data_IF_270759418021
#
_entry.id   IF_270759418021
#
_cell.length_a   1.000
_cell.length_b   1.000
_cell.length_c   1.000
_cell.angle_alpha   90.00
_cell.angle_beta   90.00
_cell.angle_gamma   90.00
#
_symmetry.space_group_name_H-M   'P 1'
#
loop_
_entity.id
_entity.type
_entity.pdbx_description
1 polymer ?
#
# COMPACT_ATOMS: atom_id res chain seq x y z
N UNK A 1 12.21 27.87 -5.29
CA UNK A 1 10.30 27.48 -5.00
C UNK A 1 10.66 26.18 -5.75
N UNK A 2 10.96 25.10 -5.73
CA UNK A 2 10.74 23.66 -6.08
C UNK A 2 9.41 23.43 -5.97
N UNK A 3 8.60 22.93 -7.16
CA UNK A 3 7.11 22.72 -6.98
C UNK A 3 7.25 21.27 -6.47
N UNK A 4 6.29 21.24 -5.25
CA UNK A 4 6.01 20.26 -4.80
C UNK A 4 6.19 18.48 -5.40
N UNK A 5 6.86 18.25 -5.59
CA UNK A 5 6.77 17.14 -6.29
C UNK A 5 6.16 15.72 -6.59
N UNK A 6 4.95 15.69 -5.92
CA UNK A 6 3.76 15.13 -5.54
C UNK A 6 2.53 15.93 -6.14
N UNK A 7 2.15 17.29 -5.77
CA UNK A 7 1.02 18.01 -5.86
C UNK A 7 0.53 18.60 -7.30
N UNK A 8 1.30 18.10 -7.86
CA UNK A 8 0.71 17.77 -10.00
C UNK A 8 0.62 16.40 -10.44
N UNK A 9 0.86 15.72 -9.91
CA UNK A 9 0.60 14.57 -10.50
C UNK A 9 -0.56 13.72 -9.56
N UNK A 10 -0.93 14.02 -8.74
CA UNK A 10 -1.92 13.50 -7.78
C UNK A 10 -3.39 13.44 -8.92
N UNK A 11 -3.66 14.31 -9.20
CA UNK A 11 -4.72 14.28 -10.50
C UNK A 11 -4.57 13.26 -11.37
N UNK A 12 -3.37 13.61 -11.43
CA UNK A 12 -2.95 12.43 -13.22
C UNK A 12 -3.04 10.72 -12.52
N UNK A 13 -2.79 10.94 -11.36
CA UNK A 13 -2.64 9.11 -10.83
C UNK A 13 -4.04 9.18 -10.34
N UNK A 14 -4.93 9.45 -9.92
CA UNK A 14 -6.25 9.57 -9.57
C UNK A 14 -6.85 9.51 -11.22
N UNK A 15 -6.70 10.03 -11.84
CA UNK A 15 -7.36 9.84 -13.30
C UNK A 15 -6.69 8.20 -13.90
N UNK A 16 -6.10 8.42 -13.64
CA UNK A 16 -5.26 6.38 -14.56
C UNK A 16 -5.78 5.83 -14.03
N UNK A 17 -6.26 5.50 -12.32
CA UNK A 17 -6.52 4.39 -11.66
C UNK A 17 -8.08 4.50 -12.02
N UNK A 18 -9.12 5.80 -12.35
CA UNK A 18 -10.59 5.53 -12.52
C UNK A 18 -10.74 5.46 -13.93
N UNK A 19 -9.45 5.89 -15.06
CA UNK A 19 -9.39 5.15 -16.26
C UNK A 19 -9.16 3.59 -16.46
N UNK A 20 -8.15 2.95 -15.56
CA UNK A 20 -8.66 1.60 -15.36
C UNK A 20 -9.34 1.17 -14.63
N UNK A 21 -10.12 1.47 -13.44
CA UNK A 21 -11.51 1.11 -13.22
C UNK A 21 -12.77 1.07 -14.33
N UNK A 22 -12.50 1.63 -14.96
CA UNK A 22 -13.65 2.38 -16.16
C UNK A 22 -13.43 1.31 -16.91
N UNK A 23 -12.05 1.06 -17.79
CA UNK A 23 -11.65 0.20 -18.72
C UNK A 23 -12.21 -1.24 -18.20
N UNK A 24 -11.38 -1.73 -16.67
CA UNK A 24 -12.22 -3.42 -16.23
C UNK A 24 -13.66 -3.17 -16.23
N UNK A 25 -14.48 -2.08 -15.53
CA UNK A 25 -16.25 -2.30 -15.68
C UNK A 25 -16.04 -2.41 -17.01
N UNK A 26 -16.01 -2.02 -18.01
CA UNK A 26 -16.21 -1.88 -19.46
C UNK A 26 -16.30 -3.19 -20.31
N UNK A 27 -15.17 -4.07 -20.27
CA UNK A 27 -14.09 -5.28 -20.62
C UNK A 27 -15.32 -5.79 -19.93
N UNK A 28 -15.60 -5.47 -18.42
CA UNK A 28 -16.55 -6.54 -17.57
C UNK A 28 -18.37 -6.91 -18.45
N UNK A 29 -18.87 -5.59 -19.02
CA UNK A 29 -19.93 -5.46 -19.14
C UNK A 29 -19.43 -5.88 -20.74
N UNK A 30 -18.75 -5.73 -21.36
CA UNK A 30 -19.01 -6.67 -22.61
C UNK A 30 -18.72 -7.73 -22.73
N UNK A 31 -18.27 -8.61 -21.48
CA UNK A 31 -18.03 -10.29 -21.43
C UNK A 31 -19.65 -10.40 -21.18
N UNK A 32 -19.99 -9.85 -20.18
CA UNK A 32 -21.31 -10.37 -19.89
C UNK A 32 -22.66 -10.28 -21.06
N UNK A 33 -22.59 -9.33 -21.79
CA UNK A 33 -23.36 -8.98 -23.06
C UNK A 33 -22.71 -10.08 -23.53
N UNK A 34 -21.92 -10.58 -24.22
CA UNK A 34 -21.26 -11.27 -25.39
C UNK A 34 -21.84 -13.00 -24.43
N UNK A 35 -21.76 -13.41 -23.47
CA UNK A 35 -22.09 -14.26 -22.83
C UNK A 35 -23.63 -14.67 -23.06
N UNK A 36 -24.49 -13.35 -22.35
CA UNK A 36 -26.13 -13.26 -22.96
C UNK A 36 -26.13 -13.25 -24.35
N UNK A 37 -25.49 -12.99 -25.30
CA UNK A 37 -25.92 -12.53 -26.70
C UNK A 37 -25.60 -14.13 -27.71
N UNK A 38 -24.40 -14.81 -26.67
CA UNK A 38 -24.28 -16.11 -26.92
C UNK A 38 -25.41 -17.51 -27.03
N UNK A 39 -26.05 -16.86 -25.69
CA UNK A 39 -26.81 -17.64 -24.87
C UNK A 39 -28.40 -17.39 -25.62
N UNK A 40 -28.98 -15.78 -26.23
CA UNK A 40 -29.90 -15.70 -26.99
C UNK A 40 -29.64 -16.44 -28.58
N UNK A 41 -28.81 -16.06 -28.99
CA UNK A 41 -28.41 -16.81 -30.11
C UNK A 41 -28.87 -19.14 -30.22
N UNK A 42 -28.38 -19.12 -28.89
CA UNK A 42 -28.18 -20.53 -29.08
C UNK A 42 -29.81 -20.65 -28.53
N UNK A 43 -30.45 -20.32 -28.24
CA UNK A 43 -31.87 -20.25 -28.22
C UNK A 43 -32.52 -19.71 -29.48
N UNK A 44 -32.60 -19.26 -30.16
CA UNK A 44 -32.92 -18.67 -31.44
C UNK A 44 -32.70 -19.89 -32.38
N UNK A 45 -31.32 -20.55 -32.70
CA UNK A 45 -30.83 -21.34 -33.47
C UNK A 45 -31.54 -22.97 -32.89
N UNK A 46 -31.80 -23.17 -31.75
CA UNK A 46 -33.15 -24.08 -31.08
C UNK A 46 -34.67 -23.54 -31.98
N UNK A 47 -34.72 -22.50 -31.53
CA UNK A 47 -36.30 -22.39 -32.44
C UNK A 47 -36.79 -22.16 -33.54
N UNK A 48 -35.60 -22.09 -34.60
CA UNK A 48 -35.57 -22.05 -35.74
C UNK A 48 -35.79 -23.45 -36.13
N UNK A 49 -34.72 -24.63 -35.83
CA UNK A 49 -34.75 -25.81 -35.99
C UNK A 49 -36.42 -26.63 -35.40
N UNK A 50 -36.89 -26.05 -34.52
CA UNK A 50 -38.21 -26.83 -34.40
C UNK A 50 -39.31 -26.18 -35.14
N UNK A 51 -39.38 -24.23 -36.06
CA UNK A 51 -39.94 -24.02 -36.73
C UNK A 51 -39.54 -24.98 -37.77
N UNK A 52 -38.34 -25.08 -38.49
CA UNK A 52 -38.30 -26.38 -39.56
C UNK A 52 -39.40 -27.10 -39.54
N UNK A 53 -38.98 -28.33 -38.39
CA UNK A 53 -39.65 -29.40 -37.94
C UNK A 53 -40.67 -29.23 -38.24
N UNK A 54 -41.33 -28.47 -37.71
CA UNK A 54 -43.40 -27.87 -37.67
C UNK A 54 -43.23 -28.06 -39.54
N UNK A 55 -42.89 -26.84 -40.11
CA UNK A 55 -43.03 -26.84 -41.08
C UNK A 55 -42.57 -27.78 -42.57
N UNK A 56 -42.26 -28.98 -41.69
CA UNK A 56 -41.85 -30.47 -42.54
C UNK A 56 -43.19 -31.25 -42.27
N UNK A 57 -44.09 -31.50 -41.59
CA UNK A 57 -45.16 -32.18 -41.16
C UNK A 57 -44.65 -33.32 -40.02
N UNK A 58 -43.16 -33.38 -39.70
CA UNK A 58 -43.13 -34.41 -39.45
C UNK A 58 -43.65 -34.61 -37.64
N UNK A 59 -43.93 -35.79 -37.38
CA UNK A 59 -44.39 -35.85 -35.86
C UNK A 59 -43.47 -35.32 -34.98
N UNK A 60 -43.73 -34.34 -33.91
CA UNK A 60 -42.73 -33.88 -33.03
C UNK A 60 -42.04 -34.74 -32.02
N UNK A 61 -40.71 -35.24 -32.09
CA UNK A 61 -40.32 -35.88 -31.01
C UNK A 61 -40.50 -35.53 -29.36
N UNK A 62 -40.71 -36.05 -28.83
CA UNK A 62 -41.12 -36.69 -27.53
C UNK A 62 -39.89 -35.54 -26.54
N UNK A 63 -38.63 -36.05 -27.43
CA UNK A 63 -37.19 -35.46 -26.42
C UNK A 63 -36.92 -34.04 -27.30
N UNK A 64 -37.46 -33.62 -28.34
CA UNK A 64 -37.58 -31.95 -28.65
C UNK A 64 -38.61 -31.12 -27.46
N UNK A 65 -39.99 -31.54 -27.25
CA UNK A 65 -40.30 -30.95 -26.34
C UNK A 65 -40.10 -30.90 -24.76
N UNK A 66 -39.06 -31.93 -24.65
CA UNK A 66 -38.41 -31.92 -23.10
C UNK A 66 -37.21 -31.06 -23.12
N UNK A 67 -36.74 -30.97 -24.32
CA UNK A 67 -35.21 -30.14 -24.09
C UNK A 67 -36.07 -28.73 -23.94
N UNK A 68 -36.80 -28.57 -25.39
CA UNK A 68 -37.51 -27.20 -24.96
C UNK A 68 -38.48 -26.68 -23.84
N UNK A 69 -38.30 -27.58 -23.19
CA UNK A 69 -39.39 -27.47 -21.32
C UNK A 69 -38.19 -27.17 -20.70
N UNK A 70 -36.93 -27.75 -20.70
CA UNK A 70 -35.70 -27.41 -20.06
C UNK A 70 -34.88 -26.19 -20.33
N UNK A 71 -35.13 -25.81 -21.49
CA UNK A 71 -34.75 -24.54 -22.20
C UNK A 71 -35.47 -23.48 -21.52
N UNK A 72 -36.72 -23.13 -21.75
CA UNK A 72 -38.05 -22.46 -21.28
C UNK A 72 -37.78 -22.35 -19.61
N UNK A 73 -37.53 -23.67 -19.13
CA UNK A 73 -37.43 -23.32 -17.52
C UNK A 73 -36.44 -22.76 -16.93
N UNK A 74 -34.87 -22.82 -17.87
CA UNK A 74 -33.91 -22.29 -17.26
C UNK A 74 -33.98 -20.59 -17.57
N UNK A 75 -35.01 -20.02 -17.75
CA UNK A 75 -34.79 -18.60 -18.51
C UNK A 75 -35.46 -17.95 -17.28
N UNK A 76 -36.22 -18.20 -16.25
CA UNK A 76 -37.11 -17.52 -15.18
C UNK A 76 -36.21 -17.59 -13.59
N UNK A 77 -35.18 -18.56 -13.81
CA UNK A 77 -35.19 -19.33 -12.44
C UNK A 77 -34.41 -19.17 -11.30
N UNK A 78 -33.13 -18.18 -12.03
CA UNK A 78 -31.76 -17.69 -11.55
C UNK A 78 -31.59 -16.59 -10.99
N UNK A 79 -32.76 -15.75 -11.01
CA UNK A 79 -32.89 -14.56 -10.44
C UNK A 79 -32.95 -14.38 -9.26
N UNK A 80 -33.34 -15.37 -8.19
CA UNK A 80 -34.46 -15.07 -6.89
C UNK A 80 -33.89 -15.97 -5.60
N UNK A 81 -32.89 -16.89 -6.00
CA UNK A 81 -32.32 -17.57 -4.85
C UNK A 81 -30.62 -18.04 -5.00
N UNK A 82 -30.13 -16.78 -4.24
CA UNK A 82 -29.22 -17.65 -3.36
C UNK A 82 -27.99 -16.97 -3.30
N UNK A 83 -28.44 -15.64 -2.29
CA UNK A 83 -27.87 -15.01 -1.49
C UNK A 83 -26.76 -15.73 -0.25
N UNK A 84 -26.10 -17.05 -0.52
CA UNK A 84 -25.20 -17.23 -0.16
C UNK A 84 -23.88 -16.10 0.10
N UNK A 85 -24.20 -15.23 1.00
CA UNK A 85 -23.20 -14.33 1.12
C UNK A 85 -21.76 -15.50 0.91
N UNK A 86 -20.82 -15.52 0.26
CA UNK A 86 -19.39 -16.27 0.03
C UNK A 86 -18.38 -15.36 0.67
N UNK A 87 -18.73 -15.68 2.21
CA UNK A 87 -18.14 -14.86 3.44
C UNK A 87 -16.40 -15.36 3.28
N UNK A 88 -15.80 -14.25 2.17
CA UNK A 88 -14.16 -13.98 2.21
C UNK A 88 -13.38 -14.80 2.95
N UNK A 89 -13.88 -14.40 4.68
CA UNK A 89 -13.79 -15.59 5.57
C UNK A 89 -13.29 -17.04 4.76
N UNK A 90 -14.07 -17.59 4.72
CA UNK A 90 -13.78 -19.43 4.43
C UNK A 90 -12.88 -18.98 3.11
N UNK A 91 -13.07 -18.49 2.15
CA UNK A 91 -11.83 -18.31 1.25
C UNK A 91 -10.43 -18.29 1.44
N UNK A 92 -10.24 -17.25 3.00
CA UNK A 92 -8.88 -16.58 3.09
C UNK A 92 -8.63 -17.56 4.29
N UNK A 93 -9.22 -18.23 4.69
CA UNK A 93 -8.47 -19.51 6.36
C UNK A 93 -7.92 -20.74 5.59
N UNK A 94 -9.03 -21.06 4.65
CA UNK A 94 -8.06 -22.27 4.20
C UNK A 94 -8.77 -23.87 4.88
N UNK A 95 -9.69 -24.00 5.43
CA UNK A 95 -10.03 -24.94 6.27
C UNK A 95 -10.39 -26.12 5.72
N UNK A 96 -9.25 -27.12 5.65
CA UNK A 96 -8.55 -27.89 5.06
C UNK A 96 -9.52 -29.19 5.89
N UNK A 97 -10.33 -30.14 5.11
CA UNK A 97 -10.96 -31.13 5.73
C UNK A 97 -9.79 -32.38 6.28
N UNK A 98 -9.40 -31.88 7.39
CA UNK A 98 -8.83 -32.85 8.16
C UNK A 98 -9.08 -34.36 8.57
N UNK A 99 -9.66 -35.12 7.98
CA UNK A 99 -10.42 -36.64 7.60
C UNK A 99 -10.00 -37.60 6.89
N UNK A 100 -8.84 -37.52 6.29
CA UNK A 100 -8.00 -38.75 5.34
C UNK A 100 -7.04 -38.99 5.73
N UNK A 101 -6.19 -38.91 6.64
CA UNK A 101 -4.46 -38.81 6.66
C UNK A 101 -4.23 -40.29 7.05
N UNK A 102 -4.53 -41.11 7.65
CA UNK A 102 -4.37 -41.90 8.63
C UNK A 102 -4.20 -43.38 7.97
N UNK A 103 -4.71 -43.54 6.95
CA UNK A 103 -4.40 -44.76 5.41
C UNK A 103 -3.21 -44.16 4.98
N UNK A 104 -2.79 -43.25 4.78
CA UNK A 104 -1.75 -42.83 3.95
C UNK A 104 -0.20 -42.90 4.54
N UNK A 105 -0.21 -42.88 6.10
CA UNK A 105 1.02 -43.13 7.01
C UNK A 105 1.86 -44.98 6.57
N UNK A 106 0.81 -46.20 5.79
CA UNK A 106 1.52 -47.27 5.92
C UNK A 106 2.10 -47.09 4.64
N UNK A 107 2.51 -46.30 3.78
CA UNK A 107 2.84 -46.83 2.16
C UNK A 107 4.47 -45.46 2.24
N UNK A 108 4.59 -44.68 3.17
CA UNK A 108 5.43 -43.91 3.44
C UNK A 108 6.94 -44.62 4.02
N UNK A 109 7.25 -45.79 3.59
CA UNK A 109 8.66 -46.03 4.02
C UNK A 109 9.55 -46.14 2.56
N UNK A 110 9.05 -45.52 1.29
CA UNK A 110 10.31 -45.61 0.35
C UNK A 110 10.66 -43.81 0.52
N UNK A 111 11.95 -43.72 0.82
CA UNK A 111 11.98 -42.64 1.01
C UNK A 111 12.46 -41.46 -0.73
N UNK A 112 11.48 -40.62 -1.17
CA UNK A 112 10.85 -40.13 -2.09
C UNK A 112 11.82 -38.64 -1.92
N UNK A 113 12.83 -38.86 -3.54
CA UNK A 113 14.30 -37.65 -3.07
C UNK A 113 13.12 -36.50 -3.75
N UNK A 114 12.34 -36.23 -4.12
CA UNK A 114 11.52 -35.19 -4.48
C UNK A 114 10.92 -34.28 -3.18
N UNK A 115 10.75 -34.93 -2.12
CA UNK A 115 10.38 -34.41 -0.90
C UNK A 115 11.91 -33.58 -0.08
N UNK A 116 12.89 -34.32 -0.41
CA UNK A 116 14.50 -33.78 -0.05
C UNK A 116 14.59 -32.35 -0.71
N UNK A 117 14.35 -32.71 -1.91
CA UNK A 117 14.24 -30.93 -2.32
C UNK A 117 13.61 -30.41 -2.36
N UNK A 118 11.83 -30.18 -2.19
CA UNK A 118 11.46 -29.31 -1.71
C UNK A 118 11.66 -28.88 -0.31
N UNK A 119 11.90 -29.74 0.67
CA UNK A 119 12.30 -29.12 2.54
C UNK A 119 13.77 -28.72 2.00
N UNK A 120 14.78 -28.70 1.07
CA UNK A 120 15.89 -27.87 0.93
C UNK A 120 15.49 -26.77 0.36
N UNK A 121 14.76 -26.33 -0.56
CA UNK A 121 13.97 -25.20 -0.82
C UNK A 121 13.45 -24.33 -0.54
N UNK A 122 12.13 -24.90 0.72
CA UNK A 122 11.55 -23.90 1.50
C UNK A 122 12.49 -23.60 2.77
N UNK A 123 13.32 -24.39 3.46
CA UNK A 123 14.71 -24.06 4.24
C UNK A 123 15.57 -22.32 4.29
N UNK A 124 15.84 -22.48 2.19
CA UNK A 124 16.57 -21.46 1.66
C UNK A 124 15.86 -20.76 1.78
N UNK A 125 14.15 -20.35 1.44
CA UNK A 125 13.28 -19.25 1.28
C UNK A 125 12.82 -19.21 2.33
N UNK A 126 12.88 -19.64 3.80
CA UNK A 126 12.71 -19.26 5.05
C UNK A 126 14.06 -18.32 5.32
N UNK A 127 14.94 -18.99 5.22
CA UNK A 127 16.01 -18.25 5.50
C UNK A 127 16.29 -16.94 4.76
N UNK A 128 16.77 -16.64 3.57
CA UNK A 128 16.35 -15.69 2.77
C UNK A 128 15.72 -14.92 3.93
N UNK A 129 14.09 -15.22 3.83
CA UNK A 129 12.77 -14.22 4.64
C UNK A 129 13.63 -13.96 5.56
N UNK A 130 14.28 -14.73 6.28
CA UNK A 130 14.60 -14.38 7.84
C UNK A 130 15.75 -13.03 7.60
N UNK A 131 16.54 -13.37 6.41
CA UNK A 131 17.78 -11.93 6.39
C UNK A 131 17.14 -10.94 5.95
N UNK A 132 15.85 -10.84 5.25
CA UNK A 132 15.24 -9.74 4.87
C UNK A 132 14.69 -9.05 5.50
N UNK A 133 13.84 -10.14 6.88
CA UNK A 133 13.27 -9.08 7.62
C UNK A 133 14.14 -8.81 9.05
N UNK A 134 15.65 -8.93 8.69
CA UNK A 134 16.65 -8.63 9.26
C UNK A 134 16.51 -7.04 8.65
N UNK A 135 16.80 -7.21 7.82
CA UNK A 135 16.91 -5.66 6.91
C UNK A 135 16.20 -5.21 7.06
N UNK A 136 14.51 -5.02 7.52
CA UNK A 136 13.62 -4.11 8.06
C UNK A 136 13.62 -3.76 9.07
N UNK A 137 14.34 -4.48 10.09
CA UNK A 137 14.31 -4.24 11.71
C UNK A 137 15.64 -3.04 11.46
N UNK A 138 15.24 -1.52 12.13
CA UNK A 138 16.33 -1.03 12.46
C UNK A 138 16.82 -1.76 13.79
N UNK A 139 18.10 -1.55 14.04
CA UNK A 139 19.24 -1.96 14.44
C UNK A 139 19.13 -1.11 16.81
N UNK A 140 18.11 -0.01 16.01
CA UNK A 140 18.26 0.91 17.16
C UNK A 140 17.21 0.11 18.66
N UNK A 141 17.92 1.00 19.49
CA UNK A 141 17.24 0.18 21.06
C UNK A 141 15.41 0.83 21.24
N UNK A 142 14.40 -0.16 21.03
CA UNK A 142 13.41 0.13 21.42
C UNK A 142 13.41 1.45 22.87
N UNK A 143 12.50 2.47 22.62
CA UNK A 143 12.46 3.36 23.38
C UNK A 143 11.34 4.21 23.37
N UNK A 144 10.71 4.90 25.00
CA UNK A 144 9.16 4.82 24.64
C UNK A 144 9.50 6.64 24.87
N UNK A 145 9.31 7.02 24.05
CA UNK A 145 9.37 8.78 24.62
C UNK A 145 8.64 8.93 25.69
N UNK A 146 9.15 9.86 26.46
CA UNK A 146 9.08 10.36 28.03
C UNK A 146 9.90 11.66 28.42
N UNK A 147 9.28 13.14 27.66
CA UNK A 147 10.42 14.06 27.78
C UNK A 147 8.99 15.43 28.29
N UNK A 148 9.20 15.66 29.40
CA UNK A 148 8.32 16.90 29.14
C UNK A 148 8.55 18.32 28.67
N UNK A 149 9.42 18.49 27.77
CA UNK A 149 9.90 19.21 26.64
C UNK A 149 9.19 18.75 25.46
N UNK A 150 8.93 19.94 24.43
CA UNK A 150 8.78 19.42 22.95
C UNK A 150 9.90 19.08 22.89
N UNK A 151 9.61 18.08 21.46
CA UNK A 151 10.70 17.41 20.83
C UNK A 151 11.32 18.11 20.14
N UNK A 152 12.50 17.65 19.36
CA UNK A 152 13.67 18.88 18.74
C UNK A 152 12.82 19.38 17.59
N UNK A 153 12.45 17.51 17.03
CA UNK A 153 12.00 17.92 16.08
C UNK A 153 10.31 17.21 16.10
N UNK A 154 9.36 18.01 15.64
CA UNK A 154 7.85 17.41 15.92
C UNK A 154 7.31 17.42 13.97
N UNK A 155 6.79 16.40 13.50
CA UNK A 155 5.92 16.67 12.15
C UNK A 155 4.33 15.91 12.14
N UNK A 156 3.36 16.28 11.46
CA UNK A 156 2.73 15.32 11.22
C UNK A 156 2.69 14.57 10.05
N UNK A 157 3.05 12.81 10.41
CA UNK A 157 2.90 11.94 8.85
C UNK A 157 2.16 12.08 8.11
N UNK A 158 3.19 11.68 6.43
CA UNK A 158 2.40 12.13 5.32
C UNK A 158 1.32 11.10 5.19
N UNK A 159 0.12 11.59 4.29
CA UNK A 159 -1.04 10.90 4.33
C UNK A 159 -0.92 9.56 3.59
N UNK A 160 -0.12 9.23 3.08
CA UNK A 160 0.59 7.99 2.24
C UNK A 160 0.85 7.08 3.31
N UNK A 161 1.66 7.23 4.54
CA UNK A 161 1.91 6.83 5.61
C UNK A 161 0.96 6.23 6.27
N UNK A 162 0.12 7.05 6.50
CA UNK A 162 -1.15 6.72 7.94
C UNK A 162 -1.93 5.12 6.92
N UNK A 163 -1.91 5.81 5.81
CA UNK A 163 -2.97 4.81 4.88
C UNK A 163 -1.77 3.60 4.33
N UNK A 164 -0.54 3.52 4.22
CA UNK A 164 0.60 2.28 4.18
C UNK A 164 -0.54 1.19 3.67
N UNK A 165 -1.10 0.62 5.05
CA UNK A 165 -1.76 -1.08 4.89
C UNK A 165 -2.96 -0.55 3.50
N UNK A 166 -3.70 0.29 3.19
CA UNK A 166 -4.55 0.42 2.40
C UNK A 166 -3.81 0.24 1.07
N UNK A 167 -2.91 0.75 0.84
CA UNK A 167 -1.74 0.95 -0.19
C UNK A 167 -1.41 -0.05 -0.78
N UNK A 168 -1.12 -1.03 0.29
CA UNK A 168 0.09 -2.33 -0.28
C UNK A 168 -1.79 -3.02 -0.06
N UNK A 169 -2.63 -3.11 0.35
CA UNK A 169 -4.14 -3.83 0.02
C UNK A 169 -4.61 -3.21 -1.65
N UNK A 170 -4.27 -2.57 -2.03
CA UNK A 170 -4.75 -1.75 -3.29
C UNK A 170 -3.89 -2.50 -4.16
N UNK A 171 -2.33 -2.26 -4.02
CA UNK A 171 -1.53 -3.01 -4.76
C UNK A 171 -1.96 -4.34 -4.96
N UNK A 172 -2.29 -5.13 -3.85
CA UNK A 172 -2.23 -6.49 -3.62
C UNK A 172 -3.77 -6.77 -4.40
N UNK A 173 -4.53 -6.08 -4.83
CA UNK A 173 -5.89 -6.31 -5.50
C UNK A 173 -5.68 -6.52 -7.00
N UNK A 174 -4.69 -5.07 -6.82
CA UNK A 174 -4.14 -4.64 -8.94
C UNK A 174 -3.23 -6.21 -9.27
N UNK A 175 -2.68 -6.35 -7.85
CA UNK A 175 -2.04 -7.59 -8.63
C UNK A 175 -2.33 -8.76 -9.13
N UNK A 176 -3.43 -9.25 -8.04
CA UNK A 176 -4.64 -10.40 -8.10
C UNK A 176 -5.02 -10.37 -9.49
N UNK A 177 -5.71 -9.10 -9.64
CA UNK A 177 -6.73 -8.62 -10.85
C UNK A 177 -5.88 -8.93 -11.98
N UNK A 178 -4.36 -8.25 -12.20
CA UNK A 178 -3.58 -8.48 -13.46
C UNK A 178 -3.10 -10.17 -13.94
N UNK A 179 -2.80 -10.53 -12.86
CA UNK A 179 -2.48 -12.05 -12.69
C UNK A 179 -3.72 -12.99 -13.20
N UNK A 180 -4.80 -12.54 -12.87
CA UNK A 180 -6.33 -13.16 -13.18
C UNK A 180 -6.17 -12.74 -14.84
N UNK A 181 -6.85 -12.05 -15.39
CA UNK A 181 -7.13 -11.26 -16.77
C UNK A 181 -6.01 -12.11 -17.23
N UNK A 182 -4.41 -11.92 -17.15
CA UNK A 182 -3.61 -13.02 -17.57
C UNK A 182 -3.17 -13.82 -18.18
N UNK A 183 -4.05 -14.64 -16.76
CA UNK A 183 -4.25 -16.49 -16.52
C UNK A 183 -5.42 -16.83 -17.66
N UNK A 184 -6.48 -15.77 -17.59
CA UNK A 184 -7.13 -16.47 -18.51
C UNK A 184 -8.09 -15.72 -19.57
N UNK A 185 -7.47 -14.54 -19.77
CA UNK A 185 -7.31 -13.78 -20.97
C UNK A 185 -6.70 -13.63 -22.27
N UNK A 186 -5.40 -13.81 -21.12
CA UNK A 186 -4.31 -13.64 -22.55
C UNK A 186 -4.42 -14.30 -24.07
N UNK A 187 -4.66 -13.85 -24.65
CA UNK A 187 -4.90 -14.89 -26.14
C UNK A 187 -4.35 -14.47 -26.93
N UNK A 188 -3.92 -15.04 -28.45
CA UNK A 188 -3.28 -14.92 -29.85
C UNK A 188 -4.40 -15.15 -30.86
N UNK A 189 -4.39 -14.35 -31.90
CA UNK A 189 -5.01 -14.80 -32.70
C UNK A 189 -4.40 -15.58 -34.01
N UNK A 190 -5.76 -16.77 -33.41
CA UNK A 190 -4.82 -18.23 -34.68
C UNK A 190 -5.23 -17.94 -36.26
N UNK A 191 -4.57 -17.18 -37.25
CA UNK A 191 -4.97 -17.64 -38.66
C UNK A 191 -4.76 -18.59 -38.95
N UNK A 192 -6.33 -19.04 -39.19
CA UNK A 192 -7.03 -19.89 -39.45
C UNK A 192 -6.90 -19.83 -40.75
N UNK A 193 -5.51 -20.45 -41.98
CA UNK A 193 -5.66 -21.00 -43.18
C UNK A 193 -6.63 -21.67 -44.04
N UNK A 194 -7.84 -20.85 -43.98
CA UNK A 194 -8.67 -21.11 -44.50
C UNK A 194 -8.35 -20.87 -46.29
N UNK A 195 -7.65 -22.05 -46.95
CA UNK A 195 -7.53 -22.51 -48.32
C UNK A 195 -8.67 -22.89 -48.38
N UNK A 196 -10.03 -21.82 -48.61
CA UNK A 196 -11.44 -22.26 -48.88
C UNK A 196 -11.28 -21.46 -50.43
N UNK A 197 -11.81 -21.89 -51.30
CA UNK A 197 -11.95 -20.82 -52.88
C UNK A 197 -13.04 -20.64 -53.04
N UNK A 198 -13.68 -19.59 -51.65
CA UNK A 198 -14.98 -19.55 -51.95
C UNK A 198 -15.04 -17.83 -51.73
N UNK A 199 -15.40 -17.51 -52.95
CA UNK A 199 -15.13 -15.84 -53.24
C UNK A 199 -16.66 -14.74 -52.41
N UNK A 200 -16.88 -15.48 -51.50
CA UNK A 200 -17.97 -14.24 -50.50
C UNK A 200 -17.64 -13.99 -49.72
N UNK A 201 -17.37 -12.54 -49.40
CA UNK A 201 -16.80 -11.74 -48.40
C UNK A 201 -17.49 -11.82 -46.80
N UNK A 202 -17.33 -12.85 -46.19
CA UNK A 202 -18.53 -13.53 -44.91
C UNK A 202 -17.15 -12.65 -43.79
N UNK A 203 -17.73 -11.84 -42.82
CA UNK A 203 -16.73 -11.74 -41.80
C UNK A 203 -15.47 -12.39 -40.59
N UNK A 204 -14.60 -12.02 -41.11
CA UNK A 204 -13.53 -13.15 -40.86
C UNK A 204 -13.30 -13.20 -39.16
N UNK A 205 -14.23 -14.51 -38.41
CA UNK A 205 -14.24 -14.59 -37.25
C UNK A 205 -12.82 -15.19 -36.81
N UNK A 206 -11.92 -14.03 -36.49
CA UNK A 206 -10.29 -14.33 -35.58
C UNK A 206 -10.81 -15.63 -34.10
N UNK A 207 -10.25 -17.02 -34.90
CA UNK A 207 -10.38 -17.60 -33.74
C UNK A 207 -9.11 -17.32 -32.73
N UNK A 208 -9.59 -16.86 -31.22
CA UNK A 208 -9.05 -16.77 -30.21
C UNK A 208 -8.21 -17.58 -29.49
N UNK A 209 -6.99 -18.20 -29.83
CA UNK A 209 -6.60 -19.19 -28.36
C UNK A 209 -5.30 -19.07 -27.52
N UNK A 210 -5.24 -19.65 -26.04
CA UNK A 210 -4.69 -18.89 -24.80
C UNK A 210 -3.02 -19.38 -25.51
N UNK A 211 -2.33 -18.05 -24.92
CA UNK A 211 -1.11 -18.00 -25.04
C UNK A 211 -0.62 -19.41 -24.36
N UNK A 212 0.34 -19.77 -24.77
CA UNK A 212 1.36 -21.15 -23.82
C UNK A 212 1.88 -20.71 -22.50
N UNK A 213 1.09 -21.89 -21.49
CA UNK A 213 1.33 -21.86 -20.12
C UNK A 213 2.89 -20.73 -19.48
N UNK A 214 3.49 -21.39 -20.40
CA UNK A 214 4.99 -20.67 -19.69
C UNK A 214 4.96 -19.02 -19.99
N UNK A 215 4.60 -18.79 -21.26
CA UNK A 215 4.14 -17.01 -20.96
C UNK A 215 3.25 -16.27 -20.23
N UNK A 216 2.24 -16.88 -19.97
CA UNK A 216 1.21 -16.41 -18.90
C UNK A 216 2.06 -16.74 -17.90
N UNK A 217 2.24 -18.01 -17.33
CA UNK A 217 3.58 -17.98 -15.79
C UNK A 217 4.49 -17.14 -15.38
N UNK A 218 4.99 -16.51 -16.34
CA UNK A 218 6.51 -15.38 -16.72
C UNK A 218 5.60 -14.14 -16.59
N UNK A 219 4.74 -13.82 -17.15
CA UNK A 219 4.19 -12.47 -17.04
C UNK A 219 3.19 -12.30 -15.68
N UNK A 220 2.49 -13.16 -15.13
CA UNK A 220 1.77 -13.30 -13.76
C UNK A 220 3.18 -13.61 -12.79
N UNK A 221 3.91 -13.74 -13.02
CA UNK A 221 5.31 -13.71 -12.53
C UNK A 221 5.75 -12.66 -12.12
N UNK A 222 5.79 -11.93 -13.20
CA UNK A 222 6.53 -10.13 -13.43
C UNK A 222 5.66 -9.56 -12.79
N UNK A 223 4.02 -9.53 -12.71
CA UNK A 223 3.32 -8.87 -12.13
C UNK A 223 3.09 -8.76 -10.42
N UNK A 224 3.45 -10.12 -10.46
CA UNK A 224 3.55 -10.57 -8.51
C UNK A 224 5.29 -9.76 -8.03
N UNK A 225 6.09 -9.97 -8.95
CA UNK A 225 7.53 -9.57 -8.25
C UNK A 225 7.57 -7.67 -7.98
N UNK A 226 6.48 -7.49 -9.50
CA UNK A 226 6.37 -5.86 -9.39
C UNK A 226 5.32 -5.12 -7.80
N UNK A 227 4.23 -6.08 -7.54
CA UNK A 227 3.65 -5.73 -6.86
C UNK A 227 4.32 -5.73 -5.49
N UNK A 228 4.62 -6.98 -5.29
CA UNK A 228 5.36 -7.34 -3.85
C UNK A 228 7.04 -6.11 -3.55
N UNK A 229 7.67 -5.53 -4.81
CA UNK A 229 8.75 -4.70 -4.86
C UNK A 229 7.92 -2.99 -4.35
N UNK A 230 7.03 -2.95 -5.08
CA UNK A 230 6.14 -1.72 -4.86
C UNK A 230 5.84 -1.76 -3.21
N UNK A 231 5.25 -2.60 -3.32
CA UNK A 231 4.41 -3.19 -1.09
C UNK A 231 5.93 -2.28 -0.57
N UNK A 232 6.52 -3.48 -0.59
CA UNK A 232 8.05 -3.29 -0.64
C UNK A 232 8.86 -2.08 0.01
N UNK A 233 8.78 -1.29 -1.00
CA UNK A 233 9.19 0.10 -1.07
C UNK A 233 8.44 1.05 -0.48
N UNK A 234 7.15 1.24 -0.16
CA UNK A 234 6.49 1.70 0.76
C UNK A 234 6.68 1.56 2.16
N UNK A 235 6.79 -0.17 2.51
CA UNK A 235 7.42 -0.28 3.73
C UNK A 235 8.39 0.55 4.56
N UNK A 236 9.60 0.37 3.60
CA UNK A 236 10.70 0.79 3.32
C UNK A 236 10.61 2.40 4.12
N UNK A 237 9.99 3.11 3.00
CA UNK A 237 9.78 4.58 2.83
C UNK A 237 8.93 4.87 4.06
N UNK A 238 8.09 4.21 4.92
CA UNK A 238 7.37 4.69 5.38
C UNK A 238 8.34 4.35 7.23
N UNK A 239 9.22 3.40 7.41
CA UNK A 239 9.93 3.39 8.33
C UNK A 239 11.33 4.01 8.32
N UNK A 240 11.63 4.99 7.15
CA UNK A 240 12.70 5.90 6.84
C UNK A 240 12.38 7.20 7.28
N UNK A 241 11.31 7.34 6.98
CA UNK A 241 10.54 8.76 7.27
C UNK A 241 9.95 9.48 8.87
N UNK A 242 11.24 10.07 9.14
CA UNK A 242 11.34 10.96 10.70
C UNK A 242 9.75 11.67 10.56
N UNK A 243 9.36 11.30 12.11
CA UNK A 243 7.88 12.24 12.42
C UNK A 243 8.33 13.06 13.64
N UNK A 244 9.26 12.46 14.44
CA UNK A 244 9.72 13.19 15.53
C UNK A 244 11.27 12.85 15.90
N UNK A 245 11.88 13.91 16.31
CA UNK A 245 13.55 13.21 16.08
C UNK A 245 13.93 14.28 17.62
N UNK A 246 14.66 13.73 18.61
CA UNK A 246 14.89 14.41 19.93
C UNK A 246 16.29 14.14 19.97
N UNK A 247 16.49 14.78 21.18
CA UNK A 247 18.17 14.12 21.88
C UNK A 247 17.97 14.89 22.93
N UNK A 248 18.40 13.22 24.05
CA UNK A 248 18.58 13.26 24.74
C UNK A 248 19.62 13.67 25.66
N UNK A 249 19.40 14.21 26.91
CA UNK A 249 20.71 14.09 27.58
C UNK A 249 21.08 12.73 27.94
N UNK A 250 22.24 12.18 28.57
CA UNK A 250 22.76 10.64 28.90
C UNK A 250 22.16 10.99 30.13
N UNK A 251 21.55 9.34 30.00
CA UNK A 251 20.38 8.63 31.24
C UNK A 251 21.55 8.79 32.23
N UNK A 252 21.97 9.68 32.56
CA UNK A 252 22.52 9.22 34.09
C UNK A 252 21.92 8.30 35.05
N UNK A 253 22.58 7.61 35.10
CA UNK A 253 21.88 5.80 35.80
C UNK A 253 21.88 6.36 37.05
N UNK A 254 21.26 7.79 37.67
CA UNK A 254 21.23 7.97 39.02
C UNK A 254 20.08 7.60 40.43
N UNK A 255 19.69 6.23 39.80
CA UNK A 255 19.19 4.90 40.46
C UNK A 255 19.57 3.23 40.71
N UNK A 256 20.93 3.50 40.02
CA UNK A 256 21.33 1.94 40.04
C UNK A 256 23.00 2.07 40.07
N UNK A 257 23.90 3.29 40.18
CA UNK A 257 25.41 2.96 40.70
C UNK A 257 25.36 2.84 41.71
N UNK A 258 25.61 1.24 42.14
CA UNK A 258 26.35 0.91 42.96
C UNK A 258 27.76 1.62 43.33
N UNK A 259 27.78 2.46 44.26
CA UNK A 259 28.95 3.17 44.56
C UNK A 259 30.26 2.95 44.25
N UNK A 260 30.34 1.57 44.00
CA UNK A 260 32.20 1.00 43.79
C UNK A 260 32.52 0.38 42.53
N UNK A 261 31.83 0.71 41.69
CA UNK A 261 33.03 1.02 39.99
C UNK A 261 33.24 2.15 40.26
N UNK A 262 35.01 2.10 39.81
CA UNK A 262 36.17 3.08 39.47
C UNK A 262 35.17 3.73 38.15
N UNK A 263 34.92 5.42 38.13
CA UNK A 263 34.61 5.97 37.32
C UNK A 263 35.31 5.93 36.08
N UNK A 264 35.57 4.98 35.15
CA UNK A 264 35.67 4.87 33.59
C UNK A 264 34.91 6.23 33.33
N UNK A 265 35.91 7.59 33.03
CA UNK A 265 35.18 8.41 32.20
C UNK A 265 34.43 8.57 30.39
N UNK A 266 34.04 6.82 30.60
CA UNK A 266 32.88 6.82 29.33
C UNK A 266 32.13 7.84 29.26
N UNK A 267 31.85 8.71 29.09
CA UNK A 267 31.13 9.48 28.22
C UNK A 267 29.91 9.23 28.44
N UNK A 268 29.05 9.65 29.21
CA UNK A 268 27.46 8.96 29.08
C UNK A 268 27.25 9.33 27.50
N UNK A 269 26.49 8.80 26.72
CA UNK A 269 26.56 8.85 25.36
C UNK A 269 25.10 9.29 25.36
N UNK A 270 24.70 10.82 25.08
CA UNK A 270 23.66 11.12 24.77
C UNK A 270 22.85 10.64 23.48
N UNK A 271 21.66 10.30 23.88
CA UNK A 271 20.84 9.56 22.76
C UNK A 271 19.79 10.34 21.70
N UNK A 272 19.89 10.13 20.79
CA UNK A 272 19.23 10.16 19.42
C UNK A 272 18.06 9.42 19.43
N UNK A 273 16.81 9.49 19.72
CA UNK A 273 15.37 9.23 19.30
C UNK A 273 14.81 9.43 18.49
N UNK A 274 14.55 8.41 17.15
CA UNK A 274 13.45 8.62 16.42
C UNK A 274 12.81 7.87 16.15
N UNK A 275 11.27 8.60 16.03
CA UNK A 275 9.91 8.19 15.70
C UNK A 275 9.95 8.23 14.41
N UNK A 276 9.47 7.16 13.76
CA UNK A 276 9.28 7.09 12.26
C UNK A 276 7.73 7.45 12.05
N UNK A 277 7.41 7.23 11.18
CA UNK A 277 5.97 7.58 10.38
C UNK A 277 5.05 6.23 11.00
N UNK A 278 5.73 4.91 11.10
CA UNK A 278 4.86 3.60 11.25
C UNK A 278 4.94 3.72 12.70
N UNK A 279 5.71 4.19 13.85
CA UNK A 279 5.79 4.10 15.60
C UNK A 279 4.21 4.19 15.61
N UNK A 280 3.80 3.67 16.29
CA UNK A 280 2.48 4.04 17.40
C UNK A 280 2.90 4.83 18.73
N UNK A 281 1.99 5.77 18.88
CA UNK A 281 1.87 6.47 20.15
C UNK A 281 3.21 7.27 20.75
N UNK A 282 3.70 6.81 21.68
CA UNK A 282 5.11 7.50 22.01
C UNK A 282 6.26 6.60 21.52
N UNK A 283 6.51 5.31 21.13
CA UNK A 283 7.21 4.40 21.26
C UNK A 283 8.10 4.69 19.64
N UNK A 284 9.31 4.95 19.86
CA UNK A 284 10.92 4.95 18.97
C UNK A 284 11.73 4.14 18.87
N UNK A 285 12.47 4.49 18.62
CA UNK A 285 14.20 3.72 18.59
C UNK A 285 15.60 4.91 19.19
N UNK A 286 16.10 4.34 19.34
CA UNK A 286 17.09 5.16 20.35
C UNK A 286 18.60 4.91 19.71
N UNK A 287 19.27 5.89 19.17
CA UNK A 287 20.63 5.36 18.92
C UNK A 287 21.55 6.53 19.43
N UNK A 288 22.40 5.68 20.04
CA UNK A 288 23.90 6.64 20.47
C UNK A 288 24.01 7.94 19.60
N UNK A 289 24.20 9.09 20.01
CA UNK A 289 24.27 10.67 19.76
C UNK A 289 25.80 10.41 18.58
N UNK A 290 26.98 9.31 18.92
CA UNK A 290 28.29 9.95 18.49
C UNK A 290 27.94 8.79 17.05
N UNK A 291 26.98 8.38 17.06
CA UNK A 291 26.87 6.88 15.75
C UNK A 291 25.66 7.72 14.82
N UNK A 292 25.35 8.99 15.02
CA UNK A 292 24.47 9.99 14.47
C UNK A 292 25.43 10.61 13.45
N UNK A 293 25.39 10.60 12.29
CA UNK A 293 25.70 12.30 11.28
C UNK A 293 24.34 12.74 10.62
N UNK A 294 24.49 13.75 10.81
CA UNK A 294 23.16 15.29 10.23
C UNK A 294 24.12 14.75 8.66
N UNK A 295 23.46 14.75 7.80
CA UNK A 295 23.71 15.11 5.74
C UNK A 295 22.77 15.91 5.38
N UNK A 296 23.17 16.84 4.46
CA UNK A 296 22.25 17.64 3.44
C UNK A 296 21.79 16.86 2.66
N UNK A 297 20.35 17.14 2.66
CA UNK A 297 19.57 16.33 1.42
C UNK A 297 19.63 17.50 -0.10
N UNK A 298 18.54 17.00 -0.68
CA UNK A 298 19.16 17.48 -2.28
C UNK A 298 18.16 18.64 -2.56
N UNK A 299 17.28 18.61 -1.53
CA UNK A 299 16.72 20.38 -0.99
C UNK A 299 16.98 20.71 0.16
N UNK A 300 16.70 22.37 0.35
CA UNK A 300 17.28 22.69 1.66
C UNK A 300 15.74 22.60 2.87
N UNK A 301 14.90 22.09 2.38
CA UNK A 301 13.46 21.71 3.08
C UNK A 301 14.06 19.74 3.44
N UNK A 302 14.97 19.29 3.02
CA UNK A 302 15.62 17.70 3.57
C UNK A 302 17.04 17.64 4.55
N UNK A 303 16.94 16.99 5.38
CA UNK A 303 18.13 16.83 6.25
C UNK A 303 17.95 14.90 5.86
N UNK A 304 19.26 14.66 5.74
CA UNK A 304 19.56 13.33 6.08
C UNK A 304 20.32 12.74 6.95
N UNK A 305 19.51 11.61 8.08
CA UNK A 305 20.08 11.57 8.97
C UNK A 305 21.22 9.82 9.11
N UNK A 306 22.65 9.97 8.73
CA UNK A 306 22.95 8.48 9.12
C UNK A 306 23.53 7.94 10.13
N UNK A 307 22.97 6.60 10.45
CA UNK A 307 23.43 6.18 11.82
C UNK A 307 24.53 4.82 11.12
N UNK A 308 25.60 4.85 11.77
CA UNK A 308 26.44 4.27 11.77
C UNK A 308 26.29 2.70 12.37
N UNK A 309 25.99 1.91 11.64
CA UNK A 309 25.93 0.69 11.71
C UNK A 309 24.22 0.22 11.11
N UNK A 310 23.69 0.93 10.62
CA UNK A 310 22.82 1.00 10.29
C UNK A 310 22.74 1.43 7.95
N UNK A 311 22.17 0.46 7.30
CA UNK A 311 21.85 0.60 6.30
C UNK A 311 21.14 1.43 5.86
N UNK A 312 21.82 2.70 4.68
CA UNK A 312 20.86 3.96 3.94
C UNK A 312 20.29 4.75 5.39
N UNK A 313 19.85 6.12 4.63
CA UNK A 313 19.71 7.60 5.55
C UNK A 313 18.16 6.75 5.91
N UNK A 314 18.01 8.07 7.37
CA UNK A 314 16.67 8.45 7.22
C UNK A 314 16.43 9.78 6.81
N UNK A 315 15.16 9.99 6.87
CA UNK A 315 14.38 11.21 6.21
C UNK A 315 13.78 11.96 6.93
N UNK A 316 14.35 13.38 6.86
CA UNK A 316 14.19 14.48 7.70
C UNK A 316 13.09 15.36 6.53
N UNK A 317 12.19 15.48 6.53
CA UNK A 317 11.39 16.48 5.80
C UNK A 317 11.09 17.77 6.50
N UNK A 318 11.72 18.85 6.27
CA UNK A 318 11.63 20.24 6.70
C UNK A 318 10.55 21.07 6.18
N UNK A 319 9.12 20.70 5.49
CA UNK A 319 7.83 21.22 5.21
C UNK A 319 7.54 22.32 5.88
N UNK A 320 6.32 22.47 5.50
CA UNK A 320 5.97 24.18 6.33
C UNK A 320 4.76 23.33 7.47
N UNK A 321 4.77 22.75 7.98
CA UNK A 321 3.97 21.82 9.08
C UNK A 321 5.07 21.35 10.27
N UNK A 322 6.51 21.64 9.56
CA UNK A 322 7.61 21.48 10.60
C UNK A 322 7.71 22.02 12.07
N UNK A 323 7.89 21.35 12.77
CA UNK A 323 7.67 22.30 14.45
C UNK A 323 9.07 22.03 15.33
N UNK A 324 10.15 22.81 15.49
CA UNK A 324 11.23 22.80 15.96
C UNK A 324 11.62 23.60 17.33
N UNK A 325 11.81 22.74 18.39
CA UNK A 325 11.96 22.97 19.56
C UNK A 325 10.26 24.27 20.16
N UNK A 326 9.08 22.93 19.71
CA UNK A 326 7.84 23.93 19.87
C UNK A 326 7.51 25.01 19.07
N UNK A 327 8.60 25.35 18.25
CA UNK A 327 8.44 26.52 17.15
C UNK A 327 8.15 25.91 15.72
N UNK A 328 7.11 26.53 15.03
CA UNK A 328 6.86 26.14 13.19
C UNK A 328 7.99 26.98 12.20
N UNK A 329 9.15 26.36 11.91
CA UNK A 329 9.87 26.91 10.42
C UNK A 329 9.49 26.30 9.68
N UNK A 330 10.04 26.79 8.62
CA UNK A 330 9.69 25.90 7.22
C UNK A 330 10.81 25.91 6.66
N UNK A 331 11.37 24.92 5.70
CA UNK A 331 12.42 24.67 4.65
C UNK A 331 13.58 25.25 5.27
N UNK A 332 14.74 25.94 4.70
CA UNK A 332 16.12 26.28 5.09
C UNK A 332 16.00 26.67 6.61
N UNK A 333 14.84 27.80 7.11
CA UNK A 333 15.55 27.90 8.25
C UNK A 333 14.48 26.99 9.77
N UNK A 334 14.34 25.82 9.41
CA UNK A 334 13.74 25.19 10.10
C UNK A 334 15.73 24.19 10.26
N UNK A 335 16.02 24.08 9.03
CA UNK A 335 16.93 23.39 9.05
C UNK A 335 18.45 23.90 10.36
N UNK A 336 18.65 25.53 9.85
CA UNK A 336 19.37 25.65 10.99
C UNK A 336 19.16 26.16 12.17
N UNK A 337 17.80 26.16 12.57
CA UNK A 337 17.56 25.92 13.78
C UNK A 337 18.06 24.46 14.26
N UNK A 338 17.62 23.40 13.50
CA UNK A 338 17.72 22.02 13.89
C UNK A 338 19.27 21.94 13.87
N UNK A 339 19.77 22.66 13.28
CA UNK A 339 21.52 22.27 13.45
C UNK A 339 22.13 23.20 14.48
N UNK A 340 21.19 23.94 15.03
CA UNK A 340 22.03 24.74 16.41
C UNK A 340 21.66 23.91 16.94
N UNK A 341 20.45 23.61 17.18
CA UNK A 341 20.25 22.63 18.42
C UNK A 341 20.80 21.00 18.62
N UNK A 342 21.22 20.87 17.21
CA UNK A 342 21.91 19.16 17.54
C UNK A 342 22.94 18.90 18.39
N UNK A 343 23.56 20.12 19.04
CA UNK A 343 24.66 20.05 19.79
C UNK A 343 25.05 18.54 19.95
N UNK A 344 26.54 18.53 19.54
CA UNK A 344 26.75 17.04 20.12
C UNK A 344 27.06 16.17 19.07
N UNK A 345 26.48 15.82 18.15
CA UNK A 345 26.41 14.87 16.92
C UNK A 345 27.29 15.18 16.09
N UNK A 346 27.56 14.80 14.93
CA UNK A 346 28.74 15.14 13.68
C UNK A 346 27.47 15.93 12.51
N UNK A 347 27.91 16.59 12.20
CA UNK A 347 27.30 17.26 11.15
C UNK A 347 28.36 17.08 9.98
N UNK A 348 28.28 16.49 8.56
CA UNK A 348 28.78 16.45 7.39
C UNK A 348 29.24 17.48 6.69
N UNK A 349 30.57 17.94 6.10
CA UNK A 349 31.03 19.06 5.41
C UNK A 349 30.21 19.34 4.58
N UNK A 350 29.06 18.66 3.87
CA UNK A 350 27.63 19.18 3.13
C UNK A 350 27.43 20.16 3.46
N UNK A 351 27.28 20.66 4.72
CA UNK A 351 26.56 21.76 5.74
C UNK A 351 27.66 23.11 5.09
N UNK A 352 29.21 22.94 5.09
CA UNK A 352 29.85 23.99 5.18
C UNK A 352 29.64 24.40 3.53
N UNK A 353 29.39 24.12 2.09
CA UNK A 353 29.23 24.04 1.11
C UNK A 353 28.02 25.01 1.31
N UNK A 354 28.34 26.74 0.38
CA UNK A 354 27.42 27.52 0.11
C UNK A 354 26.83 26.90 -0.61
N UNK A 355 25.43 26.57 -0.33
CA UNK A 355 23.97 26.50 -0.96
C UNK A 355 24.00 27.69 -2.35
N UNK A 356 24.74 27.17 -4.12
CA UNK A 356 24.79 28.01 -4.61
C UNK A 356 23.83 29.22 -5.12
N UNK A 357 23.90 30.57 -4.81
CA UNK A 357 23.14 31.44 -4.58
C UNK A 357 21.68 31.33 -4.59
N UNK A 358 21.51 30.94 -3.76
CA UNK A 358 19.95 30.84 -3.62
C UNK A 358 19.51 32.09 -3.68
N UNK A 359 18.23 32.16 -4.40
CA UNK A 359 17.55 33.49 -4.99
C UNK A 359 17.53 33.94 -3.41
N UNK A 360 17.48 35.40 -3.49
CA UNK A 360 17.42 36.21 -2.46
C UNK A 360 16.08 35.90 -1.57
N UNK A 361 16.00 35.97 -0.17
CA UNK A 361 14.52 35.42 0.43
C UNK A 361 13.91 36.18 -0.08
N UNK A 362 12.58 35.99 -0.94
CA UNK A 362 11.51 36.68 -1.72
C UNK A 362 10.66 37.00 -0.19
N UNK A 363 10.63 38.44 -0.11
CA UNK A 363 9.86 38.49 1.12
C UNK A 363 8.58 37.74 1.11
N UNK A 364 8.48 37.23 1.57
CA UNK A 364 6.92 36.41 2.17
C UNK A 364 6.15 37.31 2.36
N UNK A 365 4.99 37.69 1.49
CA UNK A 365 4.28 38.94 2.16
C UNK A 365 3.49 38.09 3.14
N UNK A 366 3.59 38.12 4.23
CA UNK A 366 2.47 38.11 5.43
C UNK A 366 1.85 39.13 4.92
N UNK A 367 0.24 38.39 4.49
CA UNK A 367 -0.87 39.73 4.52
C UNK A 367 -1.02 40.25 5.81
N UNK A 368 -0.83 41.48 5.24
CA UNK A 368 -0.82 42.66 6.95
C UNK A 368 -2.31 42.01 7.74
N UNK A 369 -2.79 41.19 8.34
CA UNK A 369 -3.73 41.23 8.75
C UNK A 369 -4.20 41.89 9.10
N UNK A 370 -5.73 42.69 8.43
CA UNK A 370 -6.25 43.60 8.63
C UNK A 370 -6.69 43.78 10.12
N UNK A 371 -6.09 45.05 10.62
CA UNK A 371 -6.96 45.03 11.92
C UNK A 371 -8.46 45.16 11.52
N UNK A 372 -9.08 43.86 11.99
CA UNK A 372 -10.34 44.04 11.89
C UNK A 372 -10.36 44.56 13.39
N UNK A 373 -11.07 45.65 13.86
CA UNK A 373 -11.20 46.94 14.97
C UNK A 373 -12.61 45.76 15.75
N UNK A 374 -11.67 44.56 16.45
CA UNK A 374 -12.61 43.91 17.34
C UNK A 374 -13.09 44.90 18.00
N UNK A 375 -14.29 45.91 18.02
CA UNK A 375 -15.18 45.98 18.95
C UNK A 375 -15.52 45.65 20.14
N UNK A 376 -14.61 46.01 21.87
CA UNK A 376 -15.66 45.63 22.31
C UNK A 376 -17.06 45.20 23.10
N UNK A 377 -17.49 44.81 22.41
CA UNK A 377 -19.24 44.35 23.35
C UNK A 377 -18.57 43.70 24.09
N UNK A 378 -18.13 43.82 25.33
CA UNK A 378 -17.98 42.92 26.35
C UNK A 378 -19.28 43.89 27.37
N UNK A 379 -20.69 43.22 27.47
CA UNK A 379 -21.47 43.40 28.63
C UNK A 379 -22.64 43.49 27.97
N UNK A 380 -23.98 42.80 28.24
CA UNK A 380 -24.93 42.50 28.64
C UNK A 380 -25.82 41.23 27.81
N UNK A 381 -25.31 40.20 28.66
CA UNK A 381 -26.35 39.14 27.91
C UNK A 381 -25.93 37.35 28.61
N UNK A 382 -25.78 37.31 29.98
CA UNK A 382 -25.18 36.18 30.19
C UNK A 382 -25.69 35.80 31.72
N UNK A 383 -26.78 36.68 32.24
CA UNK A 383 -28.03 36.51 32.90
C UNK A 383 -29.14 35.92 32.71
N UNK A 384 -29.32 35.45 32.04
CA UNK A 384 -30.82 35.25 31.95
C UNK A 384 -31.08 33.25 31.26
N UNK A 385 -30.39 32.71 31.40
CA UNK A 385 -30.12 31.29 31.28
C UNK A 385 -29.70 30.23 32.49
N UNK A 386 -29.67 31.11 33.12
CA UNK A 386 -29.47 30.07 35.15
C UNK A 386 -31.10 29.99 35.95
N UNK A 387 -32.37 30.92 35.49
CA UNK A 387 -33.30 30.58 36.17
C UNK A 387 -34.31 29.56 35.81
N UNK A 388 -34.46 29.28 34.20
CA UNK A 388 -35.14 28.59 34.06
C UNK A 388 -35.23 26.94 34.38
N UNK A 389 -33.60 26.55 35.17
CA UNK A 389 -33.63 25.41 35.34
C UNK A 389 -34.36 24.91 37.12
N UNK A 390 -35.09 25.92 37.82
CA UNK A 390 -35.00 25.82 39.34
C UNK A 390 -36.39 25.24 39.39
N UNK A 391 -37.54 25.43 37.87
CA UNK A 391 -38.96 25.49 38.39
C UNK A 391 -39.54 23.81 37.39
N UNK A 392 -38.69 23.03 37.51
CA UNK A 392 -39.07 21.53 36.96
C UNK A 392 -38.65 20.89 38.01
N UNK A 393 -38.47 20.39 39.27
CA UNK A 393 -38.92 20.46 40.65
C UNK A 393 -39.20 20.90 41.95
#
# INVERSE_FOLDING_TARGET
>A
MAPPLFSGYLPHILYSVANVSLALHLVYQRNAFAEEKARINGQESVLESIADELRSNRPLSVDDLQMLKRLARNSGQNTDEVEESISWKNALLGRSKARTSENARRVAAAHDPEQVWASTAMNSVLQTGKNVLRFLRPGGNPHVYSSAYPPLLFRRSPWWAKYTWGLVACDLFMTASAMELTWKHWTEPVETDKKSNSSEATHSHSEFQLRPVWQRLGLCLGFFVGGAGVASMLFIAGFRYIKVLDVFPPLGNAATRKANMPAVAGLEERRVFIQSARHSRSRGISFPLSNCTLHRGRADSEILLTVDNEKGHWHIALDDDSVVSGQKYKGSAAREVLLREWKGGWVSDDFAQPTGSLPAPRPVYVPKKKKQGIQNESGKGKERTLEKRKQSL
#
